data_IF_391162639624
#
_entry.id   IF_391162639624
#
_cell.length_a   1.000
_cell.length_b   1.000
_cell.length_c   1.000
_cell.angle_alpha   90.00
_cell.angle_beta   90.00
_cell.angle_gamma   90.00
#
_symmetry.space_group_name_H-M   'P 1'
#
loop_
_entity.id
_entity.type
_entity.pdbx_description
1 polymer ?
#
# COMPACT_ATOMS: atom_id res chain seq x y z
N UNK A 1 -33.55 3.05 -10.31
CA UNK A 1 -31.92 2.85 -11.09
C UNK A 1 -31.14 2.41 -9.63
N UNK A 2 -31.19 0.82 -10.04
CA UNK A 2 -31.06 0.24 -8.60
C UNK A 2 -29.10 0.14 -8.70
N UNK A 3 -28.11 0.78 -7.80
CA UNK A 3 -27.34 1.10 -7.55
C UNK A 3 -27.06 -0.92 -7.53
N UNK A 4 -25.95 -1.12 -8.55
CA UNK A 4 -25.06 -2.21 -8.08
C UNK A 4 -24.29 -1.82 -7.34
N UNK A 5 -24.32 -2.72 -5.93
CA UNK A 5 -23.58 -2.60 -5.23
C UNK A 5 -21.90 -3.28 -5.47
N UNK A 6 -21.10 -2.93 -6.26
CA UNK A 6 -20.16 -3.45 -6.51
C UNK A 6 -19.13 -3.16 -5.54
N UNK A 7 -18.67 -4.06 -4.95
CA UNK A 7 -17.87 -4.77 -3.88
C UNK A 7 -16.68 -4.04 -4.90
N UNK A 8 -15.45 -3.32 -4.03
CA UNK A 8 -14.46 -2.94 -4.52
C UNK A 8 -13.81 -3.53 -3.11
N UNK A 9 -12.67 -4.24 -3.60
CA UNK A 9 -11.14 -4.83 -3.22
C UNK A 9 -10.40 -3.88 -2.80
N UNK A 10 -9.08 -4.44 -2.26
CA UNK A 10 -7.84 -3.91 -1.76
C UNK A 10 -7.14 -3.92 -3.15
N UNK A 11 -6.34 -3.09 -3.95
CA UNK A 11 -5.92 -3.93 -5.42
C UNK A 11 -4.37 -4.09 -4.71
N UNK A 12 -4.33 -5.47 -4.16
CA UNK A 12 -3.02 -6.46 -3.66
C UNK A 12 -2.99 -7.71 -4.66
N UNK A 13 -1.64 -8.05 -5.60
CA UNK A 13 -1.61 -9.14 -5.64
C UNK A 13 -2.18 -10.21 -5.38
N UNK A 14 -3.18 -10.91 -6.10
CA UNK A 14 -3.50 -12.19 -5.51
C UNK A 14 -3.08 -13.27 -5.94
N UNK A 15 -2.82 -14.16 -5.09
CA UNK A 15 -2.07 -15.27 -5.79
C UNK A 15 -2.70 -16.00 -6.54
N UNK A 16 -2.45 -16.98 -7.97
CA UNK A 16 -2.96 -17.78 -9.02
C UNK A 16 -3.16 -18.75 -8.11
N UNK A 17 -2.90 -19.47 -6.93
CA UNK A 17 -2.97 -20.94 -6.71
C UNK A 17 -2.76 -21.28 -5.19
N UNK A 18 -3.46 -21.46 -4.34
CA UNK A 18 -3.83 -21.70 -2.97
C UNK A 18 -3.60 -23.16 -2.56
N UNK A 19 -3.63 -24.23 -3.65
CA UNK A 19 -3.71 -25.32 -3.37
C UNK A 19 -3.45 -25.98 -4.86
N UNK A 20 -3.56 -27.27 -4.77
CA UNK A 20 -3.27 -28.75 -6.48
C UNK A 20 -4.78 -28.55 -7.06
N UNK A 21 -6.19 -27.51 -6.63
CA UNK A 21 -7.15 -27.85 -7.08
C UNK A 21 -6.82 -27.32 -8.46
N UNK A 22 -8.08 -27.23 -9.54
CA UNK A 22 -8.31 -26.70 -10.70
C UNK A 22 -8.58 -25.15 -10.51
N UNK A 23 -7.98 -24.14 -11.43
CA UNK A 23 -8.39 -22.87 -11.03
C UNK A 23 -9.53 -22.35 -11.32
N UNK A 24 -10.33 -22.74 -11.58
CA UNK A 24 -11.95 -22.75 -11.92
C UNK A 24 -12.61 -22.96 -10.44
N UNK A 25 -11.83 -23.48 -9.43
CA UNK A 25 -12.38 -23.88 -8.03
C UNK A 25 -12.35 -22.80 -7.31
N UNK A 26 -12.02 -21.65 -7.39
CA UNK A 26 -11.28 -20.61 -6.72
C UNK A 26 -12.31 -19.10 -6.86
N UNK A 27 -12.93 -19.40 -6.05
CA UNK A 27 -13.71 -18.03 -5.66
C UNK A 27 -13.26 -16.93 -5.33
N UNK A 28 -13.05 -15.18 -5.36
CA UNK A 28 -13.13 -14.57 -5.18
C UNK A 28 -13.94 -13.88 -3.96
N UNK A 29 -13.88 -13.53 -2.64
CA UNK A 29 -15.06 -13.35 -1.14
C UNK A 29 -14.42 -12.29 -1.04
N UNK A 30 -15.44 -11.00 -0.85
CA UNK A 30 -15.01 -10.02 0.00
C UNK A 30 -14.62 -10.47 1.85
N UNK A 31 -13.78 -10.11 2.10
CA UNK A 31 -12.97 -10.37 3.48
C UNK A 31 -13.92 -9.08 4.39
N UNK A 32 -12.86 -9.29 5.32
CA UNK A 32 -12.97 -7.57 6.32
C UNK A 32 -12.96 -6.51 5.51
N UNK A 33 -13.89 -5.42 5.97
CA UNK A 33 -14.21 -4.25 5.74
C UNK A 33 -12.78 -3.12 5.85
N UNK A 34 -12.26 -2.24 5.12
CA UNK A 34 -11.35 -1.92 5.17
C UNK A 34 -12.36 -0.73 5.25
N UNK A 35 -12.22 0.17 6.19
CA UNK A 35 -13.28 1.83 6.66
C UNK A 35 -12.28 3.07 5.99
N UNK A 36 -11.25 2.69 6.17
CA UNK A 36 -10.36 3.73 5.76
C UNK A 36 -9.04 4.17 5.15
N UNK A 37 -9.09 3.33 3.59
CA UNK A 37 -8.03 3.08 1.99
C UNK A 37 -7.83 4.91 2.25
N UNK A 38 -6.55 4.93 2.23
CA UNK A 38 -6.15 6.28 1.54
C UNK A 38 -5.38 5.38 0.17
N UNK A 39 -5.61 5.73 -0.74
CA UNK A 39 -5.56 5.05 -2.35
C UNK A 39 -4.43 5.98 -2.91
N UNK A 40 -3.60 5.29 -3.96
CA UNK A 40 -2.27 6.16 -4.37
C UNK A 40 -2.70 7.56 -5.06
N UNK A 41 -1.92 8.56 -4.98
CA UNK A 41 -1.92 9.62 -6.12
C UNK A 41 -1.65 9.18 -7.17
N UNK A 42 -1.39 8.59 -8.07
CA UNK A 42 -1.26 8.44 -9.12
C UNK A 42 -2.70 8.65 -10.58
N UNK A 43 -2.32 8.94 -11.49
CA UNK A 43 -3.00 9.78 -11.93
C UNK A 43 -4.46 8.82 -12.91
N UNK A 44 -4.13 7.67 -12.60
CA UNK A 44 -4.70 6.03 -13.07
C UNK A 44 -5.27 5.20 -12.35
N UNK A 45 -5.31 5.41 -10.90
CA UNK A 45 -5.96 3.85 -10.06
C UNK A 45 -6.47 4.47 -8.57
N UNK A 46 -7.74 5.29 -8.71
CA UNK A 46 -8.39 5.54 -7.74
C UNK A 46 -8.00 7.02 -6.59
N UNK A 47 -8.11 8.28 -6.95
CA UNK A 47 -7.98 9.21 -5.93
C UNK A 47 -9.10 9.34 -4.87
N UNK A 48 -8.67 8.82 -3.64
CA UNK A 48 -9.83 8.63 -2.80
C UNK A 48 -9.55 8.01 -1.60
N UNK A 49 -10.62 8.08 -0.81
CA UNK A 49 -10.32 7.43 0.45
C UNK A 49 -11.85 6.78 -0.04
N UNK A 50 -11.56 5.29 0.08
CA UNK A 50 -12.38 4.40 -0.42
C UNK A 50 -12.82 3.67 0.50
N UNK A 51 -14.11 2.88 1.00
CA UNK A 51 -14.73 1.60 1.72
C UNK A 51 -13.80 0.56 0.88
N UNK A 52 -12.98 -0.34 1.05
CA UNK A 52 -12.89 -1.40 0.69
C UNK A 52 -13.10 -2.32 1.34
N UNK A 53 -13.16 -3.88 0.51
CA UNK A 53 -12.69 -5.16 1.14
C UNK A 53 -11.81 -5.95 0.85
N UNK A 54 -11.02 -6.27 1.67
CA UNK A 54 -10.00 -7.42 2.26
C UNK A 54 -10.10 -8.52 0.87
N UNK A 55 -9.94 -8.43 -0.11
CA UNK A 55 -9.92 -9.70 -0.84
C UNK A 55 -9.50 -11.21 -0.12
N UNK A 56 -10.49 -11.76 -0.14
CA UNK A 56 -9.95 -13.43 0.49
C UNK A 56 -10.72 -14.38 -0.66
N UNK A 57 -9.78 -15.72 -0.91
CA UNK A 57 -9.73 -16.40 -1.96
C UNK A 57 -10.08 -17.64 -1.35
N UNK A 58 -11.21 -18.41 -1.78
CA UNK A 58 -11.87 -19.65 -0.82
C UNK A 58 -12.01 -20.71 -2.37
N UNK A 59 -10.90 -21.81 -1.98
CA UNK A 59 -11.12 -23.10 -2.85
C UNK A 59 -12.24 -24.04 -2.41
N UNK A 60 -13.65 -24.02 -3.25
CA UNK A 60 -14.65 -24.80 -3.28
C UNK A 60 -14.52 -26.17 -3.46
N UNK A 61 -13.65 -26.50 -3.86
CA UNK A 61 -13.16 -27.69 -3.70
C UNK A 61 -12.91 -28.57 -2.41
N UNK A 62 -11.93 -28.03 -2.20
CA UNK A 62 -10.91 -28.40 -0.88
C UNK A 62 -11.04 -27.69 0.18
N UNK A 63 -12.06 -26.43 0.51
CA UNK A 63 -12.08 -25.47 1.54
C UNK A 63 -10.97 -24.94 2.09
N UNK A 64 -9.46 -24.85 0.97
CA UNK A 64 -8.42 -24.04 1.35
C UNK A 64 -8.65 -22.43 1.30
N UNK A 65 -8.21 -22.05 2.11
CA UNK A 65 -8.39 -20.39 1.95
C UNK A 65 -7.12 -19.81 2.17
N UNK A 66 -7.18 -18.41 1.44
CA UNK A 66 -6.12 -17.20 1.25
C UNK A 66 -6.67 -16.19 1.56
N UNK A 67 -5.92 -15.28 3.06
CA UNK A 67 -6.68 -14.55 3.63
C UNK A 67 -5.39 -12.88 3.28
N UNK A 68 -5.37 -12.25 2.40
CA UNK A 68 -4.54 -11.10 2.81
C UNK A 68 -4.12 -10.91 3.89
N UNK A 69 -2.39 -10.65 3.97
CA UNK A 69 -1.48 -10.85 5.02
C UNK A 69 -1.17 -9.28 5.22
N UNK A 70 -0.47 -8.89 6.25
CA UNK A 70 0.69 -7.28 6.22
C UNK A 70 1.54 -8.17 4.84
N UNK A 71 2.31 -8.84 4.82
CA UNK A 71 3.13 -9.05 3.59
C UNK A 71 2.84 -8.63 2.29
N UNK A 72 1.49 -8.98 1.89
CA UNK A 72 0.56 -9.00 0.93
C UNK A 72 0.50 -7.70 0.47
N UNK A 73 0.23 -7.00 1.22
CA UNK A 73 -0.15 -5.17 1.73
C UNK A 73 1.06 -4.70 1.44
N UNK A 74 2.45 -4.78 2.09
CA UNK A 74 3.99 -4.12 1.82
C UNK A 74 3.90 -4.37 0.26
N UNK A 75 4.16 -5.75 -0.34
CA UNK A 75 4.24 -5.40 -1.91
C UNK A 75 3.54 -4.68 -2.67
N UNK A 76 2.38 -5.04 -2.14
CA UNK A 76 1.45 -4.20 -2.88
C UNK A 76 1.72 -2.41 -2.50
N UNK A 77 2.62 -1.94 -1.67
CA UNK A 77 3.05 -0.70 -1.56
C UNK A 77 2.20 0.43 -0.90
N UNK A 78 1.10 -0.83 0.30
CA UNK A 78 0.33 -0.35 1.19
C UNK A 78 0.61 -0.54 3.22
N UNK A 79 0.97 0.62 3.27
CA UNK A 79 0.66 0.13 5.20
C UNK A 79 -0.34 0.00 6.06
N UNK A 80 -0.64 -0.89 6.73
CA UNK A 80 -1.21 -1.12 7.72
C UNK A 80 -1.10 -0.53 9.07
N UNK A 81 -2.42 0.41 9.54
CA UNK A 81 -2.30 1.65 10.64
C UNK A 81 -2.66 1.11 11.66
N UNK A 82 -3.53 -0.42 11.61
CA UNK A 82 -3.86 -0.49 12.70
C UNK A 82 -4.06 -2.42 12.65
N UNK A 83 -3.79 -2.70 13.74
CA UNK A 83 -3.38 -4.38 13.92
C UNK A 83 -4.75 -5.56 13.38
N UNK A 84 -5.57 -4.24 12.80
CA UNK A 84 -7.46 -4.87 12.07
C UNK A 84 -7.53 -4.56 10.93
N UNK A 85 -6.34 -4.06 10.34
CA UNK A 85 -6.58 -3.31 8.98
C UNK A 85 -7.54 -2.55 8.40
N UNK A 86 -7.89 -1.57 9.56
CA UNK A 86 -9.28 -0.60 9.42
C UNK A 86 -9.03 0.32 9.17
N UNK A 87 -7.66 0.79 8.79
CA UNK A 87 -7.45 2.29 8.24
C UNK A 87 -6.03 1.64 7.43
N UNK A 88 -5.45 1.92 6.32
CA UNK A 88 -4.60 1.43 5.28
C UNK A 88 -4.42 2.52 4.49
N UNK A 89 -2.64 2.85 4.78
CA UNK A 89 -2.33 4.02 4.02
C UNK A 89 -1.20 3.32 2.88
N UNK A 90 -1.90 3.91 1.16
CA UNK A 90 -0.37 3.69 0.24
C UNK A 90 0.74 4.49 0.79
N UNK A 91 1.31 4.06 0.31
CA UNK A 91 2.79 4.71 1.28
C UNK A 91 3.66 6.11 0.13
N UNK A 92 2.65 5.91 -0.75
CA UNK A 92 2.96 7.33 -1.78
C UNK A 92 2.18 8.75 -0.84
N UNK A 93 0.94 8.32 0.46
CA UNK A 93 0.91 9.43 1.35
C UNK A 93 2.05 10.07 2.07
N UNK A 94 3.30 8.43 2.45
CA UNK A 94 4.05 9.15 3.29
C UNK A 94 5.38 9.61 3.16
N UNK A 95 5.84 9.25 1.63
CA UNK A 95 6.40 9.92 0.51
C UNK A 95 6.55 10.98 0.44
N UNK A 96 4.85 11.62 -0.01
CA UNK A 96 4.69 13.04 0.21
C UNK A 96 4.65 13.96 1.13
N UNK A 97 4.68 13.18 2.33
CA UNK A 97 4.80 13.93 3.33
C UNK A 97 6.07 14.67 3.52
N UNK A 98 6.49 13.57 3.47
CA UNK A 98 8.38 13.72 3.63
C UNK A 98 8.65 14.90 2.52
N UNK A 99 8.11 14.71 1.25
CA UNK A 99 9.05 15.67 0.42
C UNK A 99 8.11 17.28 1.02
N UNK A 100 7.04 17.21 1.34
CA UNK A 100 6.45 18.20 1.65
C UNK A 100 6.70 19.03 2.93
N UNK A 101 7.70 18.46 3.93
CA UNK A 101 7.91 18.71 5.14
C UNK A 101 9.98 19.01 4.71
N UNK A 102 10.48 18.43 3.32
CA UNK A 102 11.57 18.96 3.05
C UNK A 102 11.72 20.54 2.28
N UNK A 103 10.68 20.57 1.73
CA UNK A 103 10.01 22.18 0.88
C UNK A 103 9.48 22.96 2.15
N UNK A 104 9.21 22.16 2.83
CA UNK A 104 8.63 23.52 4.34
C UNK A 104 8.32 22.52 5.67
N UNK A 105 9.50 23.04 6.11
CA UNK A 105 9.13 22.22 7.52
C UNK A 105 8.22 22.95 8.31
N UNK A 106 7.97 23.90 8.45
CA UNK A 106 6.80 24.38 9.58
C UNK A 106 5.33 23.92 9.04
N UNK A 107 5.89 23.24 7.72
CA UNK A 107 3.98 22.63 7.55
C UNK A 107 3.79 21.45 8.75
N UNK A 108 2.67 21.80 9.69
CA UNK A 108 1.99 20.91 10.80
C UNK A 108 1.51 19.37 9.97
N UNK A 109 1.60 18.04 10.61
CA UNK A 109 0.94 16.88 10.17
C UNK A 109 -0.46 17.46 10.09
N UNK A 110 -1.16 18.40 11.27
CA UNK A 110 -2.99 18.76 11.04
C UNK A 110 -2.60 19.50 9.36
N UNK A 111 -1.88 20.12 8.67
CA UNK A 111 -2.09 21.13 7.69
C UNK A 111 -2.14 20.21 6.32
N UNK A 112 -1.46 19.33 6.55
CA UNK A 112 -1.38 17.77 5.21
C UNK A 112 -2.34 16.95 5.64
N UNK A 113 -2.94 16.77 6.58
CA UNK A 113 -3.94 15.92 6.70
C UNK A 113 -5.22 16.77 6.12
N UNK A 114 -5.32 18.12 6.46
CA UNK A 114 -6.37 19.16 5.79
C UNK A 114 -6.24 18.68 4.18
N UNK A 115 -4.93 19.15 3.52
CA UNK A 115 -5.17 19.25 1.97
C UNK A 115 -5.53 18.02 1.96
N UNK A 116 -4.78 16.67 2.47
CA UNK A 116 -5.53 15.24 1.82
C UNK A 116 -7.30 15.23 1.89
N UNK A 117 -7.69 16.00 3.19
CA UNK A 117 -8.90 16.43 3.01
C UNK A 117 -9.51 16.30 2.16
N UNK A 118 -8.99 18.18 2.08
CA UNK A 118 -10.05 18.43 0.37
C UNK A 118 -9.60 18.13 -0.74
N UNK A 119 -8.46 17.30 -0.29
CA UNK A 119 -8.21 16.22 -2.37
C UNK A 119 -9.20 15.30 -2.25
N UNK A 120 -9.28 14.58 -0.87
CA UNK A 120 -10.24 13.53 -0.99
C UNK A 120 -11.94 13.59 -0.47
N UNK A 121 -12.32 14.55 -0.47
CA UNK A 121 -13.80 15.11 -0.11
C UNK A 121 -14.83 14.50 -1.02
N UNK A 122 -14.52 14.27 -2.59
CA UNK A 122 -15.56 14.13 -3.39
C UNK A 122 -16.17 12.42 -3.47
N UNK A 123 -14.71 11.63 -2.59
CA UNK A 123 -14.64 10.49 -3.13
C UNK A 123 -15.09 9.67 -1.11
N UNK A 124 -14.86 10.51 -0.75
CA UNK A 124 -14.52 9.98 1.38
C UNK A 124 -15.78 10.35 2.14
N UNK A 125 -15.94 9.16 2.94
CA UNK A 125 -17.33 9.11 4.65
C UNK A 125 -16.46 8.72 5.45
N UNK A 126 -14.83 9.14 5.64
CA UNK A 126 -14.56 8.71 6.49
C UNK A 126 -13.46 9.77 7.13
N UNK A 127 -13.02 9.79 8.57
CA UNK A 127 -12.41 11.15 9.10
C UNK A 127 -10.70 10.23 9.49
N UNK A 128 -9.74 10.75 8.68
CA UNK A 128 -8.35 10.43 8.65
C UNK A 128 -7.72 10.89 10.26
N UNK A 129 -7.63 9.84 11.34
CA UNK A 129 -6.99 10.18 13.03
C UNK A 129 -5.91 10.89 12.66
N UNK A 130 -5.93 11.60 13.70
CA UNK A 130 -4.22 12.87 13.25
C UNK A 130 -3.50 11.60 14.12
N UNK A 131 -3.84 11.01 15.24
CA UNK A 131 -2.64 10.43 15.84
C UNK A 131 -2.88 8.84 15.13
N UNK A 132 -3.61 8.40 14.67
CA UNK A 132 -3.09 6.75 13.50
C UNK A 132 -2.11 7.53 12.53
N UNK A 133 -2.61 8.74 11.91
CA UNK A 133 -1.33 9.20 10.94
C UNK A 133 -0.28 9.35 11.14
N UNK A 134 0.00 9.95 12.61
CA UNK A 134 1.58 10.17 13.06
C UNK A 134 2.38 8.88 13.38
N UNK A 135 1.45 8.13 13.89
CA UNK A 135 1.88 6.63 14.34
C UNK A 135 2.38 6.10 13.19
N UNK A 136 1.77 5.80 12.68
CA UNK A 136 2.35 4.54 11.30
C UNK A 136 3.10 5.39 10.20
N UNK A 137 3.33 6.94 10.39
CA UNK A 137 4.41 7.70 9.61
C UNK A 137 5.46 7.57 10.28
N UNK A 138 5.55 7.43 11.59
CA UNK A 138 6.89 6.93 12.70
C UNK A 138 7.11 5.49 12.09
N UNK A 139 6.08 4.55 12.32
CA UNK A 139 6.47 3.37 12.01
C UNK A 139 7.14 2.91 11.17
N UNK A 140 6.68 3.66 9.80
CA UNK A 140 7.03 3.52 8.46
C UNK A 140 8.58 3.67 8.16
N UNK A 141 8.40 5.23 9.01
CA UNK A 141 10.06 5.97 9.37
C UNK A 141 10.96 4.94 9.90
N UNK A 142 10.43 4.32 11.08
CA UNK A 142 11.31 3.53 11.98
C UNK A 142 11.96 2.48 10.99
N UNK A 143 11.29 1.39 10.47
CA UNK A 143 11.23 0.39 9.54
C UNK A 143 12.03 0.40 8.45
N UNK A 144 11.73 1.62 8.12
CA UNK A 144 12.74 2.69 6.38
C UNK A 144 14.04 2.45 7.06
N UNK A 145 14.25 3.42 8.39
CA UNK A 145 15.59 3.39 8.80
C UNK A 145 16.42 2.14 8.65
N UNK A 146 15.87 1.02 9.78
CA UNK A 146 16.40 -0.38 9.85
C UNK A 146 16.75 -0.66 8.61
N UNK A 147 15.57 -0.96 7.59
CA UNK A 147 15.81 -1.53 6.39
C UNK A 147 17.03 -1.18 5.86
N UNK A 148 17.39 0.47 5.67
CA UNK A 148 18.45 1.12 5.57
C UNK A 148 19.54 1.01 6.14
N UNK A 149 20.01 0.65 7.35
CA UNK A 149 20.89 0.36 8.46
C UNK A 149 21.44 -1.32 7.87
N UNK A 150 20.52 -1.96 7.65
CA UNK A 150 20.23 -3.35 7.10
C UNK A 150 21.24 -3.58 5.44
N UNK A 151 20.63 -2.49 5.06
CA UNK A 151 21.13 -2.34 3.36
C UNK A 151 22.87 -1.61 3.70
N UNK A 152 23.46 -0.90 4.53
CA UNK A 152 24.46 -0.21 4.94
C UNK A 152 24.99 -1.77 5.84
N UNK A 153 24.82 -2.64 6.43
CA UNK A 153 25.53 -3.23 7.19
C UNK A 153 25.76 -4.64 5.69
N UNK A 154 25.02 -5.15 5.15
CA UNK A 154 25.47 -5.76 4.16
C UNK A 154 26.57 -5.73 3.41
N UNK A 155 27.26 -6.76 3.18
CA UNK A 155 28.16 -7.00 2.34
C UNK A 155 28.35 -7.14 1.25
N UNK A 156 26.80 -7.46 0.29
CA UNK A 156 26.78 -7.69 -1.06
C UNK A 156 26.06 -6.36 -1.43
N UNK A 157 26.69 -5.92 -2.72
CA UNK A 157 26.22 -4.66 -3.45
C UNK A 157 25.00 -4.80 -4.12
N UNK A 158 24.65 -5.68 -4.38
CA UNK A 158 23.52 -6.50 -5.29
C UNK A 158 22.43 -6.18 -3.99
N UNK A 159 22.53 -6.83 -3.23
CA UNK A 159 21.74 -6.63 -1.89
C UNK A 159 20.98 -5.52 -1.54
N UNK A 160 22.34 -4.40 -1.34
CA UNK A 160 22.40 -3.81 -0.74
C UNK A 160 21.14 -2.81 -2.03
N UNK A 161 21.72 -2.48 -3.09
CA UNK A 161 20.86 -1.75 -4.15
C UNK A 161 19.17 -2.28 -4.28
N UNK A 162 19.05 -3.55 -4.14
CA UNK A 162 18.19 -4.22 -4.19
C UNK A 162 17.00 -3.81 -3.00
N UNK A 163 17.60 -3.09 -1.59
CA UNK A 163 16.80 -2.94 -0.59
C UNK A 163 16.48 -1.49 -0.32
N UNK A 164 17.27 -0.81 -1.41
CA UNK A 164 17.49 0.83 -1.56
C UNK A 164 16.50 1.12 -2.36
N UNK A 165 15.91 0.35 -3.65
CA UNK A 165 15.13 0.27 -4.99
C UNK A 165 13.74 0.05 -4.29
N UNK A 166 13.82 -1.18 -3.78
CA UNK A 166 12.35 -1.25 -2.76
C UNK A 166 11.82 -0.37 -1.79
N UNK A 167 12.57 0.58 -1.49
CA UNK A 167 12.29 1.31 -0.48
C UNK A 167 12.18 2.83 -1.08
N UNK A 168 12.91 3.06 -2.47
CA UNK A 168 12.72 4.45 -3.01
C UNK A 168 12.30 3.94 -4.46
N UNK A 169 10.60 3.38 -5.08
CA UNK A 169 10.62 3.54 -5.87
C UNK A 169 11.08 3.83 -7.15
N UNK A 170 11.07 5.20 -6.97
CA UNK A 170 11.48 6.19 -7.98
C UNK A 170 12.86 6.15 -8.39
N UNK A 171 13.81 5.57 -7.18
CA UNK A 171 15.39 5.56 -7.86
C UNK A 171 15.56 4.19 -8.50
N UNK A 172 14.19 3.59 -9.27
CA UNK A 172 14.72 2.49 -9.53
C UNK A 172 15.07 3.37 -11.22
N UNK A 173 16.34 2.43 -11.64
CA UNK A 173 16.96 3.10 -12.80
C UNK A 173 16.01 3.32 -13.81
N UNK A 174 15.87 4.17 -14.45
CA UNK A 174 14.98 4.07 -15.64
C UNK A 174 16.00 3.11 -16.66
N UNK A 175 15.23 2.00 -17.38
CA UNK A 175 15.95 1.22 -17.79
C UNK A 175 16.64 2.01 -19.11
N UNK A 176 17.79 2.30 -18.52
CA UNK A 176 18.80 3.08 -19.99
C UNK A 176 18.84 1.69 -21.17
N UNK A 177 18.71 1.67 -21.98
CA UNK A 177 19.02 0.94 -22.96
C UNK A 177 20.38 -0.01 -23.04
N UNK A 178 20.22 -1.34 -22.52
CA UNK A 178 21.70 -2.00 -22.92
C UNK A 178 22.21 -1.82 -23.79
N UNK A 179 22.99 -0.64 -24.03
CA UNK A 179 24.19 -0.73 -25.12
C UNK A 179 25.14 -2.04 -24.96
N UNK A 180 24.70 -2.99 -25.77
CA UNK A 180 25.80 -4.44 -25.53
C UNK A 180 26.91 -3.53 -26.64
N UNK A 181 27.89 -3.34 -25.81
CA UNK A 181 29.36 -2.85 -26.12
C UNK A 181 29.88 -4.62 -27.25
N UNK A 182 29.73 -4.32 -28.33
CA UNK A 182 30.58 -4.98 -29.18
C UNK A 182 31.83 -4.71 -29.51
#
# INVERSE_FOLDING_TARGET
MALCSCVRFVPVEIPDKICGCASESLSLKPGKTVTNTIIKNTLSVLQGRHELSMPELACEACAATWTTGVDDLLLSDYWPATLHFATIYATDVFFSFEEMKMAAPGLSFQAYLRMLDQRTLRFATGKISTDSFIKSFLEWEAVRYEVISCARRSPSPVLRAALICLQFPWMKPQALPFQECS
#
